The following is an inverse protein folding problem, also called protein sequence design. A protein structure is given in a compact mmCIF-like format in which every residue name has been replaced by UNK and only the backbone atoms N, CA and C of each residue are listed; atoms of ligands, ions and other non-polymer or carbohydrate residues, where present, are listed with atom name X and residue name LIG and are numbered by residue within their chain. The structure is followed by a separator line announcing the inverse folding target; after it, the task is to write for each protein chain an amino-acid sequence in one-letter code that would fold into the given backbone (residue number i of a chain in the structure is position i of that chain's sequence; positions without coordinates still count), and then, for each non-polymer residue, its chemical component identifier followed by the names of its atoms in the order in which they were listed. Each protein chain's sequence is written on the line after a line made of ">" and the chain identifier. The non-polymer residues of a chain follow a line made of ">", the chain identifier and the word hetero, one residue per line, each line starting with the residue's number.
data_IF_993143383220
#
_entry.id   IF_993143383220
#
_cell.length_a   1.000
_cell.length_b   1.000
_cell.length_c   1.000
_cell.angle_alpha   90.00
_cell.angle_beta   90.00
_cell.angle_gamma   90.00
#
_symmetry.space_group_name_H-M   'P 1'
#
loop_
_entity.id
_entity.type
_entity.pdbx_description
1 polymer ?
#
# COMPACT_ATOMS: atom_id res chain seq x y z
N UNK A 1 14.28 -20.07 -20.00
CA UNK A 1 12.92 -20.21 -19.59
C UNK A 1 12.42 -18.71 -20.18
N UNK A 2 11.30 -18.14 -20.51
CA UNK A 2 10.76 -17.40 -20.31
C UNK A 2 10.02 -16.90 -19.12
N UNK A 3 10.02 -15.82 -18.48
CA UNK A 3 10.14 -15.71 -17.51
C UNK A 3 8.09 -15.36 -17.70
N UNK A 4 7.72 -16.11 -17.23
CA UNK A 4 5.99 -15.59 -17.40
C UNK A 4 5.70 -14.50 -16.45
N UNK A 5 5.77 -13.16 -17.29
CA UNK A 5 5.52 -12.23 -16.61
C UNK A 5 3.82 -12.14 -16.33
N UNK A 6 3.01 -12.38 -14.96
CA UNK A 6 2.37 -11.97 -14.78
C UNK A 6 1.21 -10.37 -15.16
N UNK A 7 0.81 -10.39 -16.36
CA UNK A 7 0.83 -8.75 -16.60
C UNK A 7 -0.28 -8.20 -15.80
N UNK A 8 -1.42 -8.99 -14.97
CA UNK A 8 -2.42 -8.67 -14.61
C UNK A 8 -2.53 -8.33 -13.16
N UNK A 9 -0.93 -9.23 -12.82
CA UNK A 9 -0.72 -8.99 -11.11
C UNK A 9 0.22 -7.74 -11.32
N UNK A 10 0.72 -6.98 -12.01
CA UNK A 10 1.92 -6.00 -11.91
C UNK A 10 1.06 -5.00 -12.52
N UNK A 11 -0.35 -5.06 -13.39
CA UNK A 11 -1.41 -3.89 -13.77
C UNK A 11 -2.22 -3.86 -11.83
N UNK A 12 -2.44 -4.61 -11.49
CA UNK A 12 -2.64 -4.89 -10.39
C UNK A 12 -2.23 -3.94 -9.34
N UNK A 13 -1.06 -4.35 -8.67
CA UNK A 13 0.55 -3.58 -8.70
C UNK A 13 0.66 -1.99 -8.52
N UNK A 14 0.48 -1.87 -10.15
CA UNK A 14 0.63 -0.44 -10.44
C UNK A 14 -0.42 0.48 -9.88
N UNK A 15 -1.90 0.51 -9.95
CA UNK A 15 -3.14 0.70 -9.84
C UNK A 15 -2.56 0.79 -8.19
N UNK A 16 -2.67 -0.09 -7.07
CA UNK A 16 -2.62 0.18 -5.76
C UNK A 16 -1.43 1.04 -5.61
N UNK A 17 -0.28 1.45 -6.27
CA UNK A 17 0.77 2.48 -6.01
C UNK A 17 0.05 3.95 -6.02
N UNK A 18 -1.32 4.49 -6.43
CA UNK A 18 -1.60 5.44 -7.15
C UNK A 18 -2.07 5.76 -5.23
N UNK A 19 -2.79 4.59 -4.38
CA UNK A 19 -3.28 4.87 -3.17
C UNK A 19 -3.07 5.24 -2.13
N UNK A 20 -3.01 6.35 -1.22
CA UNK A 20 -2.60 7.04 -0.19
C UNK A 20 -2.41 6.33 0.60
N UNK A 21 -3.05 4.68 0.97
CA UNK A 21 -3.22 4.14 1.95
C UNK A 21 -2.16 2.34 1.83
N UNK A 22 -1.44 2.35 0.32
CA UNK A 22 -0.83 1.05 0.11
C UNK A 22 0.65 1.22 0.07
N UNK A 23 1.36 0.96 1.26
CA UNK A 23 2.82 1.07 1.31
C UNK A 23 3.81 0.44 0.82
N UNK A 24 3.29 -0.13 -0.28
CA UNK A 24 4.59 -0.89 -0.85
C UNK A 24 5.09 -1.95 -0.34
N UNK A 25 6.14 -2.23 -0.87
CA UNK A 25 6.95 -3.41 0.24
C UNK A 25 7.72 -3.08 1.60
N UNK A 26 6.82 -2.14 2.21
CA UNK A 26 6.72 -1.77 4.14
C UNK A 26 6.89 -3.32 4.59
N UNK A 27 8.27 -3.53 5.28
CA UNK A 27 8.36 -4.64 6.11
C UNK A 27 7.40 -4.65 7.79
N UNK A 28 6.79 -5.79 8.15
CA UNK A 28 5.83 -5.84 8.70
C UNK A 28 6.51 -5.24 10.34
N UNK A 29 7.72 -5.30 10.70
CA UNK A 29 8.28 -4.31 11.76
C UNK A 29 8.06 -2.89 11.79
N UNK A 30 8.02 -2.43 10.56
CA UNK A 30 7.75 -0.86 10.52
C UNK A 30 5.93 -0.86 10.42
N UNK A 31 5.60 -1.65 10.27
CA UNK A 31 3.55 -1.24 9.89
C UNK A 31 3.39 -1.51 11.24
N UNK A 32 4.15 -1.96 12.30
CA UNK A 32 3.60 -2.39 13.26
C UNK A 32 3.50 -1.04 14.75
N UNK A 33 4.37 -0.04 13.71
CA UNK A 33 4.17 1.35 14.74
C UNK A 33 3.48 2.00 13.87
N UNK A 34 3.06 2.18 12.47
CA UNK A 34 1.84 2.51 12.58
C UNK A 34 0.39 2.51 12.02
N UNK A 35 0.49 1.18 12.50
CA UNK A 35 -0.62 0.63 13.34
C UNK A 35 -1.14 0.86 13.88
N UNK A 36 -1.45 1.62 15.11
CA UNK A 36 -1.75 1.96 16.76
C UNK A 36 -2.86 1.38 17.30
N UNK A 37 -4.04 1.15 16.76
CA UNK A 37 -5.57 1.00 17.21
C UNK A 37 -6.07 -0.01 16.87
N UNK A 38 -7.01 -0.54 17.37
CA UNK A 38 -7.62 -1.50 16.66
C UNK A 38 -8.66 -1.05 15.64
N UNK A 39 -8.31 -1.46 14.27
CA UNK A 39 -8.95 -1.49 12.99
C UNK A 39 -8.14 -0.52 12.34
N UNK A 40 -7.22 -0.05 12.70
CA UNK A 40 -6.03 0.39 11.78
C UNK A 40 -5.65 -0.10 10.93
N UNK A 41 -5.37 -0.01 9.52
CA UNK A 41 -5.02 -0.75 8.53
C UNK A 41 -4.43 -0.15 7.58
N UNK A 42 -3.40 -0.63 6.71
CA UNK A 42 -3.02 -0.27 5.72
C UNK A 42 -2.77 -1.64 4.39
N UNK A 43 -2.35 -1.14 3.13
CA UNK A 43 -2.31 -2.18 2.38
C UNK A 43 -0.68 -2.42 2.21
N UNK A 44 -0.15 -3.61 2.09
CA UNK A 44 1.20 -3.72 1.69
C UNK A 44 1.67 -4.97 0.73
N UNK A 45 2.82 -4.65 0.33
CA UNK A 45 3.22 -5.82 -0.72
C UNK A 45 3.66 -7.01 -0.02
N UNK A 46 3.18 -8.07 0.35
CA UNK A 46 4.32 -9.22 0.67
C UNK A 46 5.30 -9.57 -0.61
N UNK A 47 6.40 -10.02 0.06
CA UNK A 47 7.48 -10.70 -0.89
C UNK A 47 6.86 -11.59 -1.50
N UNK A 48 7.96 -11.62 -3.11
CA UNK A 48 7.32 -13.30 -3.25
C UNK A 48 7.76 -14.52 -2.87
N UNK A 49 7.39 -15.41 -2.98
CA UNK A 49 7.52 -16.60 -2.48
C UNK A 49 7.48 -17.75 -4.09
N UNK A 50 8.57 -18.60 -3.65
CA UNK A 50 8.50 -19.48 -4.33
C UNK A 50 8.21 -19.63 -6.33
N UNK A 51 8.42 -18.73 -7.09
CA UNK A 51 8.20 -18.19 -8.15
C UNK A 51 6.77 -17.43 -8.60
N UNK A 52 5.79 -17.08 -7.24
CA UNK A 52 5.00 -16.28 -7.34
C UNK A 52 5.52 -15.11 -7.75
N UNK A 53 4.82 -14.16 -8.31
CA UNK A 53 4.69 -12.51 -7.78
C UNK A 53 4.65 -11.68 -6.44
N UNK A 54 4.89 -11.36 -6.28
CA UNK A 54 4.57 -9.96 -4.70
C UNK A 54 2.91 -10.31 -5.04
N UNK A 55 1.90 -10.17 -3.75
CA UNK A 55 0.79 -9.98 -3.05
C UNK A 55 0.59 -9.14 -2.42
N UNK A 56 -0.55 -8.44 -2.85
CA UNK A 56 -0.91 -6.91 -1.96
C UNK A 56 -1.37 -7.81 -1.06
N UNK A 57 -1.90 -7.17 0.83
CA UNK A 57 -2.45 -7.68 1.21
C UNK A 57 -2.24 -6.57 2.41
N UNK A 58 -3.90 -7.08 2.90
CA UNK A 58 -4.44 -6.13 3.76
C UNK A 58 -3.70 -6.37 5.49
N UNK A 59 -3.25 -5.68 6.17
CA UNK A 59 -2.11 -5.99 7.11
C UNK A 59 -3.25 -4.53 8.24
N UNK A 60 -4.07 -5.34 9.43
CA UNK A 60 -5.20 -4.90 10.57
C UNK A 60 -4.41 -4.55 11.30
N UNK A 61 -4.68 -4.01 12.27
CA UNK A 61 -4.76 -3.99 14.26
C UNK A 61 -5.76 -4.84 14.34
N UNK A 62 -5.74 -5.92 15.24
CA UNK A 62 -7.18 -6.75 15.31
C UNK A 62 -6.74 -6.90 17.23
N UNK A 63 -7.40 -6.14 18.01
CA UNK A 63 -7.13 -6.67 19.18
C UNK A 63 -5.24 -5.64 19.66
N UNK A 64 -4.69 -6.84 20.26
CA UNK A 64 -3.13 -6.54 20.85
C UNK A 64 -2.01 -7.11 19.42
N UNK A 65 -2.80 -7.34 18.39
CA UNK A 65 -2.48 -8.25 17.26
C UNK A 65 -2.11 -7.34 16.29
N UNK A 66 -1.25 -7.74 15.11
CA UNK A 66 -1.04 -7.31 13.84
C UNK A 66 -1.25 -8.67 13.03
N UNK A 67 -2.73 -8.58 12.11
CA UNK A 67 -3.20 -9.93 11.27
C UNK A 67 -3.07 -9.03 9.79
N UNK A 68 -2.60 -10.18 8.66
CA UNK A 68 -1.87 -10.17 7.18
C UNK A 68 -3.26 -10.73 6.91
N UNK A 69 -4.20 -9.96 5.98
CA UNK A 69 -5.02 -10.50 5.16
C UNK A 69 -4.84 -10.47 3.85
N UNK A 70 -4.01 -11.77 3.03
CA UNK A 70 -3.56 -11.29 1.76
C UNK A 70 -4.85 -11.34 0.48
N UNK A 71 -4.77 -10.89 -0.10
CA UNK A 71 -6.00 -10.45 -1.39
C UNK A 71 -5.81 -11.50 -2.20
N UNK A 72 -6.40 -12.42 -2.61
CA UNK A 72 -5.93 -13.50 -3.79
C UNK A 72 -7.42 -13.11 -5.09
N UNK A 73 -6.11 -13.65 -6.18
CA UNK A 73 -6.56 -13.46 -7.04
C UNK A 73 -7.75 -14.77 -7.81
N UNK A 74 -8.79 -14.76 -8.19
CA UNK A 74 -9.43 -16.21 -8.45
C UNK A 74 -9.77 -15.86 -9.46
N UNK A 75 -10.77 -17.07 -10.25
CA UNK A 75 -11.14 -17.11 -11.73
C UNK A 75 -12.24 -17.54 -11.16
N UNK A 76 -13.51 -16.43 -11.63
CA UNK A 76 -15.23 -17.19 -11.35
C UNK A 76 -15.68 -16.71 -12.75
N UNK A 77 -16.20 -17.79 -13.24
CA UNK A 77 -16.86 -18.42 -14.43
C UNK A 77 -15.77 -17.36 -15.57
N UNK A 78 -16.28 -16.38 -16.44
CA UNK A 78 -15.47 -15.73 -17.37
C UNK A 78 -14.53 -14.48 -16.75
N UNK A 79 -14.86 -13.94 -15.50
CA UNK A 79 -14.28 -12.69 -15.01
C UNK A 79 -13.15 -12.99 -13.68
N UNK A 80 -11.72 -12.10 -13.81
CA UNK A 80 -11.08 -12.32 -12.85
C UNK A 80 -11.60 -11.59 -11.97
N UNK A 81 -10.95 -12.01 -10.36
CA UNK A 81 -11.82 -11.33 -9.41
C UNK A 81 -11.02 -11.85 -8.21
N UNK A 82 -11.11 -11.12 -6.96
CA UNK A 82 -10.46 -10.67 -5.95
C UNK A 82 -10.92 -10.61 -5.06
N UNK A 83 -10.28 -11.23 -3.59
CA UNK A 83 -11.12 -11.73 -2.27
C UNK A 83 -10.16 -12.23 -1.32
N UNK A 84 -10.59 -11.86 0.05
CA UNK A 84 -9.46 -12.04 0.84
C UNK A 84 -9.94 -13.08 1.95
N UNK A 85 -11.44 -13.28 1.51
CA UNK A 85 -12.09 -14.71 2.38
C UNK A 85 -12.46 -15.89 1.58
N UNK A 86 -12.49 -15.48 0.43
CA UNK A 86 -13.28 -16.49 -0.67
C UNK A 86 -14.93 -16.44 -0.82
N UNK A 87 -15.12 -15.48 0.42
CA UNK A 87 -16.41 -14.98 0.22
C UNK A 87 -16.59 -14.21 -0.52
N UNK A 88 -16.49 -13.28 -0.45
CA UNK A 88 -16.56 -11.64 -0.81
C UNK A 88 -15.59 -11.40 -1.53
N UNK A 89 -16.18 -11.03 -2.97
CA UNK A 89 -15.48 -10.62 -4.50
C UNK A 89 -15.73 -9.15 -4.80
N UNK A 90 -14.95 -8.97 -5.52
CA UNK A 90 -14.77 -7.62 -6.41
C UNK A 90 -13.72 -7.91 -7.42
N UNK A 91 -14.23 -6.86 -8.65
CA UNK A 91 -13.25 -7.22 -9.82
C UNK A 91 -12.30 -6.65 -9.75
N UNK A 92 -11.88 -5.37 -8.44
CA UNK A 92 -10.44 -4.95 -8.34
C UNK A 92 -10.20 -5.09 -7.16
N UNK A 93 -8.76 -5.18 -6.79
CA UNK A 93 -8.51 -5.49 -5.03
C UNK A 93 -8.62 -4.20 -4.78
N UNK A 94 -9.13 -2.84 -5.01
CA UNK A 94 -9.45 -1.36 -4.79
C UNK A 94 -10.89 -1.72 -3.98
N UNK A 95 -11.69 -1.63 -5.59
CA UNK A 95 -12.85 -2.01 -4.75
C UNK A 95 -13.39 -3.15 -4.09
N UNK A 96 -12.40 -4.19 -3.43
CA UNK A 96 -12.64 -4.72 -2.77
C UNK A 96 -12.13 -4.28 -1.27
N UNK A 97 -11.63 -3.08 -0.90
CA UNK A 97 -10.85 -2.20 -0.17
C UNK A 97 -12.22 -1.72 0.18
N UNK A 98 -12.52 -0.77 -0.67
CA UNK A 98 -13.42 0.04 -0.96
C UNK A 98 -14.76 -0.05 -0.70
N UNK A 99 -14.87 -1.49 -0.74
CA UNK A 99 -16.45 -2.10 -0.49
C UNK A 99 -16.70 -2.40 1.07
N UNK A 100 -15.30 -3.02 1.87
CA UNK A 100 -15.29 -3.06 3.30
C UNK A 100 -15.06 -1.73 3.66
N UNK A 101 -14.72 -0.51 3.39
CA UNK A 101 -14.05 0.71 3.99
C UNK A 101 -15.36 1.63 4.10
N UNK A 102 -16.34 2.15 3.21
CA UNK A 102 -17.53 3.01 2.75
C UNK A 102 -18.18 3.18 3.53
N UNK A 103 -18.35 1.62 4.74
CA UNK A 103 -19.29 1.52 5.56
C UNK A 103 -19.17 2.36 6.42
N UNK A 104 -18.12 2.96 6.83
CA UNK A 104 -17.51 3.68 8.27
C UNK A 104 -17.90 4.92 7.98
N UNK A 105 -17.34 5.65 6.96
CA UNK A 105 -17.84 7.65 6.39
C UNK A 105 -19.09 7.80 6.94
N UNK A 106 -20.03 7.08 6.64
CA UNK A 106 -21.81 7.38 6.83
C UNK A 106 -22.36 6.97 8.19
N UNK A 107 -21.34 6.37 9.02
CA UNK A 107 -21.79 6.48 10.80
C UNK A 107 -21.83 7.04 11.62
N UNK A 108 -20.53 8.10 11.06
CA UNK A 108 -20.19 9.65 12.30
C UNK A 108 -21.19 10.61 12.17
N UNK A 109 -22.85 10.47 12.05
CA UNK A 109 -23.22 11.38 12.25
C UNK A 109 -23.36 11.96 13.55
N UNK A 110 -22.05 12.30 14.28
CA UNK A 110 -22.62 13.17 15.42
C UNK A 110 -21.97 14.64 15.35
N UNK A 111 -21.26 14.95 14.02
CA UNK A 111 -20.54 16.29 14.51
C UNK A 111 -20.91 17.03 13.31
N UNK A 112 -21.55 17.80 13.23
CA UNK A 112 -21.46 18.93 12.16
C UNK A 112 -20.40 19.49 11.44
N UNK A 113 -19.70 18.61 10.81
CA UNK A 113 -18.89 19.22 9.53
C UNK A 113 -20.17 19.61 7.92
N UNK A 114 -20.64 21.24 8.25
CA UNK A 114 -21.04 21.55 6.88
C UNK A 114 -20.12 21.56 5.61
N UNK A 115 -20.44 20.77 4.40
CA UNK A 115 -19.76 20.90 3.56
C UNK A 115 -19.33 22.29 2.68
N UNK A 116 -17.94 21.88 2.89
CA UNK A 116 -17.51 23.24 2.16
C UNK A 116 -17.11 22.92 0.97
N UNK A 117 -18.08 23.34 -0.24
CA UNK A 117 -18.01 23.02 -1.51
C UNK A 117 -16.62 23.04 -1.99
N UNK A 118 -15.85 21.99 -1.95
CA UNK A 118 -14.99 21.33 -3.23
C UNK A 118 -16.11 21.66 -4.21
N UNK A 119 -15.89 22.50 -5.16
CA UNK A 119 -15.63 21.99 -6.95
C UNK A 119 -15.18 20.82 -7.45
N UNK A 120 -16.17 19.83 -7.77
CA UNK A 120 -16.20 19.12 -8.66
C UNK A 120 -15.19 19.06 -9.90
N UNK A 121 -14.66 19.06 -9.50
CA UNK A 121 -13.70 19.16 -10.95
C UNK A 121 -12.76 17.49 -10.76
N UNK A 122 -13.26 16.47 -10.58
CA UNK A 122 -12.56 15.54 -11.87
C UNK A 122 -14.17 14.30 -11.74
N UNK A 123 -14.59 14.33 -12.92
CA UNK A 123 -15.29 13.27 -13.63
C UNK A 123 -14.34 11.49 -13.53
N UNK A 124 -14.57 10.78 -12.71
CA UNK A 124 -14.49 9.57 -12.59
C UNK A 124 -15.39 8.84 -11.36
N UNK A 125 -16.56 9.15 -10.99
CA UNK A 125 -17.46 8.28 -10.22
C UNK A 125 -18.57 8.26 -10.82
N UNK A 126 -18.30 7.20 -11.95
CA UNK A 126 -19.44 6.60 -12.59
C UNK A 126 -20.33 5.70 -11.80
N UNK A 127 -21.48 6.28 -11.84
CA UNK A 127 -23.01 5.48 -12.02
C UNK A 127 -22.95 3.88 -12.40
N UNK A 128 -22.81 2.60 -10.91
CA UNK A 128 -23.61 1.50 -11.59
C UNK A 128 -24.60 1.01 -10.01
N UNK A 129 -25.47 0.34 -10.20
CA UNK A 129 -26.35 0.27 -8.73
C UNK A 129 -25.85 -0.78 -8.42
N UNK A 130 -24.84 -0.92 -7.71
CA UNK A 130 -24.71 -1.48 -6.55
C UNK A 130 -24.48 -0.80 -5.35
N UNK A 131 -24.56 0.50 -5.28
CA UNK A 131 -25.08 1.48 -4.08
C UNK A 131 -25.99 1.30 -2.86
N UNK A 132 -26.98 0.37 -3.12
CA UNK A 132 -27.93 -0.18 -2.04
C UNK A 132 -28.47 -1.18 -1.49
N UNK A 133 -26.76 -1.97 -1.40
CA UNK A 133 -27.14 -3.53 -0.64
C UNK A 133 -26.24 -3.12 0.44
N UNK A 134 -25.12 -2.82 0.53
CA UNK A 134 -24.07 -3.14 1.46
C UNK A 134 -23.67 -2.21 2.41
N UNK A 135 -24.17 -0.81 2.21
CA UNK A 135 -23.93 0.41 2.90
C UNK A 135 -24.73 0.45 4.33
N UNK A 136 -25.29 -0.80 4.66
CA UNK A 136 -25.55 -0.72 6.16
C UNK A 136 -25.38 -1.67 7.53
N UNK A 137 -24.41 -2.84 6.65
CA UNK A 137 -23.98 -4.37 7.49
C UNK A 137 -23.04 -4.38 8.21
N UNK A 138 -21.83 -3.35 8.10
CA UNK A 138 -20.71 -3.51 9.24
C UNK A 138 -20.23 -5.01 8.53
N UNK A 139 -19.75 -5.04 7.13
CA UNK A 139 -19.38 -6.63 6.88
C UNK A 139 -17.98 -6.25 7.91
N UNK A 140 -17.70 -7.42 8.47
CA UNK A 140 -16.11 -8.12 9.06
C UNK A 140 -15.81 -8.92 8.00
N UNK A 141 -14.30 -8.47 7.82
CA UNK A 141 -13.84 -9.19 7.06
C UNK A 141 -13.69 -10.89 8.30
N UNK A 142 -13.36 -11.37 7.34
CA UNK A 142 -13.02 -13.25 8.12
C UNK A 142 -13.64 -13.73 9.30
N UNK A 143 -14.81 -12.70 9.12
CA UNK A 143 -16.12 -12.73 10.09
C UNK A 143 -16.27 -12.09 11.55
N UNK A 144 -14.82 -11.26 11.45
CA UNK A 144 -14.61 -11.02 13.31
C UNK A 144 -13.95 -9.10 12.82
N UNK A 145 -13.05 -9.11 11.77
CA UNK A 145 -12.15 -7.86 11.33
C UNK A 145 -12.67 -6.69 11.00
N UNK A 146 -13.26 -5.35 11.71
CA UNK A 146 -13.63 -4.42 11.46
C UNK A 146 -12.53 -3.28 10.53
N UNK A 147 -12.51 -2.29 9.51
CA UNK A 147 -11.42 -1.81 8.97
C UNK A 147 -11.43 -0.06 9.44
N UNK A 148 -11.32 0.24 10.45
CA UNK A 148 -11.53 1.50 10.84
C UNK A 148 -11.21 2.48 10.35
N UNK A 149 -9.62 2.35 10.11
CA UNK A 149 -9.33 3.84 9.73
C UNK A 149 -8.10 3.74 8.89
N UNK A 150 -8.02 3.59 7.30
CA UNK A 150 -6.57 3.56 6.89
C UNK A 150 -5.50 4.44 7.10
N UNK A 151 -4.33 3.79 7.31
CA UNK A 151 -3.00 4.89 7.52
C UNK A 151 -2.39 4.88 6.11
N UNK A 152 -2.39 6.34 6.00
CA UNK A 152 -1.52 7.06 4.50
C UNK A 152 -0.53 6.86 4.68
N UNK A 153 0.49 6.71 3.57
CA UNK A 153 2.09 7.06 3.50
C UNK A 153 2.56 7.95 4.44
N UNK A 154 3.58 7.63 4.46
CA UNK A 154 4.57 8.67 5.45
C UNK A 154 4.78 9.32 5.06
N UNK A 155 5.40 10.58 5.22
CA UNK A 155 6.26 12.01 4.52
C UNK A 155 7.72 11.29 4.02
N UNK A 156 7.90 10.39 4.77
CA UNK A 156 9.75 9.59 4.09
C UNK A 156 9.36 8.25 3.01
N UNK A 157 7.80 7.95 2.84
CA UNK A 157 7.73 6.95 1.80
C UNK A 157 7.76 7.95 0.42
N UNK A 158 8.83 8.27 -0.33
CA UNK A 158 8.85 8.21 -1.34
C UNK A 158 8.00 7.51 -2.50
N UNK A 159 7.82 8.20 -3.08
CA UNK A 159 7.16 7.46 -4.73
C UNK A 159 8.11 7.64 -5.70
N UNK A 160 8.01 6.46 -7.00
CA UNK A 160 9.29 6.47 -7.90
C UNK A 160 9.57 7.95 -8.76
N UNK A 161 8.19 8.19 -9.18
CA UNK A 161 8.07 9.87 -9.90
C UNK A 161 8.96 10.72 -9.38
N UNK A 162 8.93 10.55 -8.04
CA UNK A 162 9.95 11.73 -7.14
C UNK A 162 11.39 11.71 -7.55
N UNK A 163 11.88 10.69 -7.92
CA UNK A 163 13.33 10.82 -7.52
C UNK A 163 13.67 10.22 -8.80
N UNK A 164 14.84 11.07 -9.80
CA UNK A 164 15.53 10.93 -10.96
C UNK A 164 16.83 10.42 -10.52
N UNK A 165 17.13 9.42 -10.90
CA UNK A 165 18.54 8.38 -10.74
C UNK A 165 19.75 8.56 -11.99
N UNK A 166 20.97 9.30 -11.52
CA UNK A 166 21.40 10.04 -12.89
C UNK A 166 22.62 9.42 -12.73
N UNK A 167 23.53 9.28 -11.81
CA UNK A 167 24.95 9.23 -12.42
C UNK A 167 25.25 7.82 -10.71
N UNK A 168 26.20 6.41 -10.94
CA UNK A 168 26.78 6.08 -9.92
C UNK A 168 27.78 6.45 -9.06
N UNK A 169 27.60 6.77 -7.88
CA UNK A 169 29.20 7.21 -7.25
C UNK A 169 29.44 6.86 -6.30
N UNK A 170 29.31 5.30 -5.86
CA UNK A 170 29.58 4.20 -5.53
C UNK A 170 28.95 3.35 -5.23
N UNK A 171 29.76 2.18 -4.68
CA UNK A 171 29.34 1.01 -4.45
C UNK A 171 29.59 0.62 -2.77
N UNK A 172 28.61 0.33 -1.91
CA UNK A 172 29.41 -0.32 -0.67
C UNK A 172 28.37 -1.84 0.18
N UNK A 173 28.91 -1.95 1.07
CA UNK A 173 28.41 -3.55 1.51
C UNK A 173 26.96 -3.47 1.17
N UNK A 174 26.10 -2.76 1.12
CA UNK A 174 24.81 -3.04 1.07
C UNK A 174 24.23 -2.46 -0.09
N UNK A 175 24.69 -2.35 -1.37
CA UNK A 175 24.77 -1.68 -3.16
C UNK A 175 25.12 -0.38 -3.54
N UNK A 176 24.83 -0.13 -4.40
CA UNK A 176 24.75 0.86 -5.15
C UNK A 176 24.42 2.40 -4.42
N UNK A 177 25.18 3.44 -4.65
CA UNK A 177 24.99 4.82 -4.24
C UNK A 177 24.86 5.23 -5.52
N UNK A 178 23.65 6.54 -5.83
CA UNK A 178 23.88 7.16 -6.92
C UNK A 178 24.05 8.49 -6.49
N UNK A 179 23.86 9.38 -7.20
CA UNK A 179 23.84 10.86 -7.46
C UNK A 179 22.39 11.35 -8.62
N UNK A 180 21.14 12.06 -7.49
CA UNK A 180 20.28 12.01 -8.49
C UNK A 180 19.77 13.15 -7.99
N UNK A 181 18.29 13.31 -8.34
CA UNK A 181 17.70 14.44 -7.97
C UNK A 181 16.50 14.04 -7.14
N UNK A 182 15.91 14.59 -6.31
CA UNK A 182 13.90 14.67 -5.55
C UNK A 182 13.87 15.28 -5.13
N UNK A 183 12.47 15.61 -6.24
CA UNK A 183 11.10 16.79 -6.14
C UNK A 183 10.52 16.79 -4.90
N UNK A 184 10.85 17.86 -4.39
CA UNK A 184 10.22 18.18 -3.32
C UNK A 184 8.63 18.73 -3.28
N UNK A 185 8.80 19.71 -4.25
CA UNK A 185 7.44 20.26 -5.10
C UNK A 185 7.65 20.52 -7.15
N UNK A 186 6.14 20.81 -6.79
CA UNK A 186 6.12 20.88 -8.66
C UNK A 186 7.10 21.52 -9.60
N UNK A 187 7.94 22.78 -8.58
CA UNK A 187 9.37 23.36 -9.16
C UNK A 187 10.37 23.25 -8.57
N UNK A 188 10.60 22.47 -7.58
CA UNK A 188 11.93 22.11 -6.44
C UNK A 188 12.55 20.89 -6.75
N UNK A 189 13.79 20.93 -6.86
CA UNK A 189 14.22 19.55 -7.10
C UNK A 189 15.54 20.25 -6.19
N UNK A 190 15.68 19.05 -5.50
CA UNK A 190 17.19 19.31 -4.63
C UNK A 190 18.46 17.85 -4.84
N UNK A 191 19.51 17.79 -5.15
CA UNK A 191 20.05 16.59 -5.35
C UNK A 191 20.21 15.78 -3.82
N UNK A 192 20.49 14.92 -4.16
CA UNK A 192 20.54 13.56 -3.27
C UNK A 192 21.15 12.32 -3.66
N UNK A 193 22.02 11.74 -2.36
CA UNK A 193 22.75 10.42 -2.82
C UNK A 193 21.18 9.37 -2.77
N UNK A 194 20.89 8.51 -3.57
CA UNK A 194 19.65 7.39 -3.73
C UNK A 194 20.64 6.10 -3.75
N UNK A 195 20.65 5.16 -2.48
CA UNK A 195 21.20 3.82 -2.08
C UNK A 195 20.43 2.66 -2.64
N UNK A 196 20.44 1.98 -3.42
CA UNK A 196 19.49 1.08 -4.50
C UNK A 196 20.41 -0.69 -3.79
N UNK A 197 19.14 -1.26 -3.49
CA UNK A 197 19.91 -2.47 -3.27
C UNK A 197 18.94 -3.96 -4.46
N UNK A 198 19.46 -4.37 -4.71
CA UNK A 198 18.58 -5.21 -6.32
C UNK A 198 18.03 -6.36 -4.84
N UNK A 199 16.90 -6.46 -5.01
CA UNK A 199 16.18 -7.46 -4.54
C UNK A 199 16.19 -8.88 -5.02
N UNK A 200 17.33 -9.85 -4.25
CA UNK A 200 17.33 -11.44 -4.16
C UNK A 200 17.31 -11.79 -3.19
N UNK A 201 16.65 -13.85 -3.63
CA UNK A 201 16.71 -14.02 -2.49
C UNK A 201 17.54 -14.44 -1.58
N UNK A 202 19.49 -14.68 -1.88
CA UNK A 202 20.29 -14.23 -1.41
C UNK A 202 20.31 -13.36 -0.63
N UNK A 203 20.08 -12.04 -0.53
CA UNK A 203 20.40 -10.79 -0.13
C UNK A 203 19.09 -10.06 1.08
N UNK A 204 18.22 -11.34 1.30
CA UNK A 204 17.39 -10.87 2.54
C UNK A 204 17.70 -10.11 3.46
N UNK A 205 18.80 -10.57 4.22
CA UNK A 205 19.46 -9.79 5.24
C UNK A 205 20.14 -8.70 4.93
N UNK A 206 20.77 -8.44 3.78
CA UNK A 206 21.12 -7.27 3.83
C UNK A 206 20.00 -6.23 3.28
N UNK A 207 19.13 -6.73 3.18
CA UNK A 207 17.86 -5.45 2.99
C UNK A 207 17.43 -5.15 4.14
N UNK A 208 16.99 -6.75 5.43
CA UNK A 208 16.84 -5.73 7.15
C UNK A 208 17.84 -4.96 6.93
N UNK A 209 18.55 -4.92 7.40
CA UNK A 209 19.93 -4.12 7.36
C UNK A 209 19.81 -2.82 6.78
N UNK A 210 19.81 -2.84 5.60
CA UNK A 210 19.05 -1.28 4.62
C UNK A 210 17.75 -0.65 5.72
N UNK A 211 16.97 -1.31 5.39
CA UNK A 211 15.60 -1.33 6.56
C UNK A 211 15.63 -0.46 8.13
N UNK A 212 16.65 -1.35 8.60
CA UNK A 212 16.79 -0.78 9.48
C UNK A 212 18.12 0.18 9.52
N UNK A 213 18.73 1.00 8.83
CA UNK A 213 19.52 1.90 8.92
C UNK A 213 18.63 3.29 8.31
N UNK A 214 17.77 2.69 7.47
CA UNK A 214 16.55 4.31 7.18
C UNK A 214 15.55 4.14 8.68
N UNK A 215 15.41 3.28 9.40
CA UNK A 215 14.69 3.27 10.98
C UNK A 215 15.33 3.96 11.32
N UNK A 216 16.57 4.03 11.62
CA UNK A 216 17.66 4.67 12.61
C UNK A 216 17.94 6.42 12.19
N UNK A 217 18.03 6.12 10.70
CA UNK A 217 18.25 7.83 10.01
C UNK A 217 17.15 8.72 10.54
N UNK A 218 16.04 8.27 10.24
CA UNK A 218 14.55 8.71 10.78
C UNK A 218 14.68 9.76 12.18
N UNK A 219 15.32 9.00 12.98
CA UNK A 219 15.69 9.12 14.87
C UNK A 219 16.08 10.64 14.85
N UNK A 220 17.33 10.21 13.93
CA UNK A 220 18.47 11.51 13.59
C UNK A 220 18.52 12.94 13.03
N UNK A 221 18.62 14.25 14.05
CA UNK A 221 18.47 15.27 12.94
C UNK A 221 19.83 16.11 14.03
N UNK A 222 20.81 16.16 13.21
CA UNK A 222 22.27 16.62 14.09
C UNK A 222 23.00 17.61 12.99
N UNK A 223 22.85 18.83 12.84
CA UNK A 223 23.62 19.67 12.26
C UNK A 223 24.82 19.70 12.15
#
# INVERSE_FOLDING_TARGET
>A
MANFVDEAAERMMAELENEDWYHGALPLEDVVCLIAVRGDFLLRALEAEAGRGSMPCLTVRVENHVKDFPIHRIQQANAQMFTIDGVNKAPTAIALIQYVFHDLLTSTNNFVVKPRPVIATDKKFCSTNLFRKHFYNRIPIAGEVFLLKPIPKQAWELSKDKITMEQKIGEGAFGEVWRGTLRQFATMSVPVAIKVTKMKEENKAMMQEMHKEARLMRQYKHL
#
